data_IF_518017679123
#
_entry.id   IF_518017679123
#
_cell.length_a   1.000
_cell.length_b   1.000
_cell.length_c   1.000
_cell.angle_alpha   90.00
_cell.angle_beta   90.00
_cell.angle_gamma   90.00
#
_symmetry.space_group_name_H-M   'P 1'
#
loop_
_entity.id
_entity.type
_entity.pdbx_description
1 polymer ?
#
# COMPACT_ATOMS: atom_id res chain seq x y z
N UNK A 1 5.96 -59.18 -20.28
CA UNK A 1 6.59 -58.01 -21.16
C UNK A 1 7.85 -57.74 -21.60
N UNK A 2 8.31 -57.90 -22.68
CA UNK A 2 9.41 -58.13 -23.40
C UNK A 2 9.82 -56.82 -23.15
N UNK A 3 11.78 -56.75 -23.03
CA UNK A 3 12.50 -55.81 -22.51
C UNK A 3 12.25 -54.32 -23.36
N UNK A 4 11.70 -54.24 -24.82
CA UNK A 4 11.55 -53.35 -25.47
C UNK A 4 10.06 -51.83 -24.94
N UNK A 5 9.04 -53.48 -24.54
CA UNK A 5 7.77 -52.81 -23.76
C UNK A 5 7.99 -51.82 -22.63
N UNK A 6 9.09 -52.26 -21.59
CA UNK A 6 9.49 -52.05 -20.28
C UNK A 6 9.98 -50.26 -20.50
N UNK A 7 11.22 -50.39 -21.55
CA UNK A 7 11.49 -49.08 -22.03
C UNK A 7 10.54 -47.69 -23.32
N UNK A 8 9.64 -48.57 -23.46
CA UNK A 8 8.27 -47.30 -24.01
C UNK A 8 7.72 -47.08 -22.49
N UNK A 9 7.46 -48.31 -21.97
CA UNK A 9 6.68 -47.80 -20.67
C UNK A 9 7.51 -46.37 -19.89
N UNK A 10 8.70 -47.05 -19.66
CA UNK A 10 8.93 -45.67 -18.59
C UNK A 10 9.29 -44.32 -19.54
N UNK A 11 9.81 -43.98 -20.81
CA UNK A 11 9.58 -42.89 -21.29
C UNK A 11 8.29 -42.66 -21.48
N UNK A 12 7.05 -43.05 -21.84
CA UNK A 12 5.69 -42.83 -21.43
C UNK A 12 5.67 -42.10 -19.96
N UNK A 13 6.02 -42.57 -19.04
CA UNK A 13 5.80 -42.06 -17.47
C UNK A 13 6.78 -40.60 -17.80
N UNK A 14 7.93 -40.53 -18.38
CA UNK A 14 9.12 -39.23 -17.97
C UNK A 14 8.73 -38.31 -18.52
N UNK A 15 7.92 -38.70 -19.86
CA UNK A 15 7.41 -37.71 -20.80
C UNK A 15 6.20 -37.34 -20.19
N UNK A 16 4.89 -38.07 -19.35
CA UNK A 16 4.45 -37.77 -18.61
C UNK A 16 4.27 -36.69 -17.42
N UNK A 17 5.90 -36.91 -16.51
CA UNK A 17 5.78 -36.30 -15.46
C UNK A 17 6.45 -34.81 -15.99
N UNK A 18 7.06 -34.49 -17.41
CA UNK A 18 7.49 -33.48 -17.65
C UNK A 18 6.22 -32.00 -18.21
N UNK A 19 5.31 -33.28 -18.72
CA UNK A 19 4.10 -32.31 -18.91
C UNK A 19 3.51 -31.94 -17.98
N UNK A 20 2.90 -32.99 -16.94
CA UNK A 20 2.57 -32.24 -15.61
C UNK A 20 3.23 -31.12 -14.94
N UNK A 21 4.84 -30.98 -14.33
CA UNK A 21 5.70 -30.12 -14.34
C UNK A 21 5.67 -28.84 -15.08
N UNK A 22 5.25 -28.81 -16.52
CA UNK A 22 4.95 -27.39 -17.23
C UNK A 22 3.69 -27.08 -17.36
N UNK A 23 2.65 -28.34 -16.75
CA UNK A 23 1.25 -27.58 -16.65
C UNK A 23 1.39 -26.67 -15.21
N UNK A 24 2.17 -27.44 -13.88
CA UNK A 24 2.17 -26.98 -12.77
C UNK A 24 2.45 -25.28 -13.04
N UNK A 25 3.61 -25.66 -13.81
CA UNK A 25 4.97 -23.79 -13.94
C UNK A 25 4.02 -23.01 -14.38
N UNK A 26 2.95 -23.05 -15.14
CA UNK A 26 2.14 -22.51 -15.91
C UNK A 26 0.76 -22.03 -15.13
N UNK A 27 0.42 -22.68 -14.20
CA UNK A 27 -0.32 -21.71 -13.21
C UNK A 27 0.22 -21.29 -11.89
N UNK A 28 1.67 -21.44 -11.58
CA UNK A 28 2.61 -20.70 -10.63
C UNK A 28 2.67 -19.48 -11.45
N UNK A 29 2.96 -19.26 -12.74
CA UNK A 29 2.80 -18.22 -13.53
C UNK A 29 1.75 -17.38 -13.15
N UNK A 30 0.84 -17.80 -13.71
CA UNK A 30 -0.50 -16.95 -13.59
C UNK A 30 -0.69 -16.32 -12.35
N UNK A 31 -0.32 -17.63 -11.25
CA UNK A 31 -1.01 -17.20 -9.88
C UNK A 31 0.10 -15.94 -9.55
N UNK A 32 1.25 -15.49 -9.77
CA UNK A 32 2.23 -14.73 -9.64
C UNK A 32 1.85 -13.10 -10.19
N UNK A 33 1.31 -13.51 -12.03
CA UNK A 33 0.87 -12.48 -12.52
C UNK A 33 -0.63 -11.73 -12.01
N UNK A 34 -1.28 -12.39 -11.40
CA UNK A 34 -2.64 -12.19 -10.88
C UNK A 34 -2.48 -11.56 -9.09
N UNK A 35 -1.44 -12.17 -8.67
CA UNK A 35 -0.79 -11.21 -7.27
C UNK A 35 -0.41 -9.83 -7.53
N UNK A 36 0.91 -9.58 -8.73
CA UNK A 36 1.41 -8.87 -8.99
C UNK A 36 -0.11 -7.73 -9.54
N UNK A 37 -1.04 -7.24 -10.44
CA UNK A 37 -1.72 -7.12 -11.00
C UNK A 37 -2.62 -6.89 -9.69
N UNK A 38 -3.11 -7.35 -8.46
CA UNK A 38 -3.95 -6.62 -7.31
C UNK A 38 -3.04 -5.97 -6.54
N UNK A 39 -1.85 -6.26 -6.25
CA UNK A 39 -0.39 -5.09 -5.53
C UNK A 39 -0.49 -3.77 -6.40
N UNK A 40 -0.62 -4.44 -7.37
CA UNK A 40 -0.81 -2.65 -8.39
C UNK A 40 -1.88 -2.14 -8.19
N UNK A 41 -3.32 -2.91 -8.23
CA UNK A 41 -4.66 -1.72 -7.67
C UNK A 41 -4.80 -1.80 -6.59
N UNK A 42 -4.18 -2.23 -5.00
CA UNK A 42 -3.77 -1.97 -4.02
C UNK A 42 -2.86 -0.65 -4.07
N UNK A 43 -1.88 -0.62 -4.79
CA UNK A 43 -1.03 0.55 -4.53
C UNK A 43 -1.94 1.48 -5.01
N UNK A 44 -2.46 1.48 -6.22
CA UNK A 44 -3.37 3.01 -7.03
C UNK A 44 -4.47 3.23 -5.79
N UNK A 45 -5.13 2.36 -5.12
CA UNK A 45 -6.25 2.60 -3.87
C UNK A 45 -5.51 3.05 -3.31
N UNK A 46 -4.72 2.83 -2.31
CA UNK A 46 -3.98 3.57 -1.39
C UNK A 46 -3.01 4.82 -1.70
N UNK A 47 -2.49 5.00 -3.23
CA UNK A 47 -2.29 6.58 -3.27
C UNK A 47 -3.34 7.32 -3.50
N UNK A 48 -4.61 6.74 -3.94
CA UNK A 48 -5.64 7.38 -3.79
C UNK A 48 -6.30 8.17 -2.89
N UNK A 49 -6.50 7.06 -1.97
CA UNK A 49 -6.95 7.20 -0.49
C UNK A 49 -5.64 7.88 0.33
N UNK A 50 -4.57 8.79 0.12
CA UNK A 50 -3.01 9.46 0.36
C UNK A 50 -3.53 10.32 0.31
N UNK A 51 -3.56 10.81 -1.18
CA UNK A 51 -4.18 12.36 -2.25
C UNK A 51 -5.27 12.80 -1.39
N UNK A 52 -6.76 11.79 -0.91
CA UNK A 52 -7.60 12.02 -0.01
C UNK A 52 -7.63 12.71 0.94
N UNK A 53 -6.80 11.88 1.72
CA UNK A 53 -6.00 12.32 3.25
C UNK A 53 -6.01 13.82 3.21
N UNK A 54 -4.46 14.11 2.29
CA UNK A 54 -4.21 15.21 2.04
C UNK A 54 -5.22 16.75 1.36
N UNK A 55 -6.03 16.21 0.70
CA UNK A 55 -6.83 17.18 -0.14
C UNK A 55 -7.96 17.50 1.76
N UNK A 56 -8.44 16.53 2.06
CA UNK A 56 -9.43 17.08 3.52
C UNK A 56 -8.62 17.65 4.63
N UNK A 57 -7.25 17.49 4.72
CA UNK A 57 -6.31 18.17 6.17
C UNK A 57 -6.03 19.50 4.91
N UNK A 58 -5.74 19.55 3.96
CA UNK A 58 -5.80 20.65 3.25
C UNK A 58 -6.61 21.57 3.91
N UNK A 59 -7.74 21.28 3.06
CA UNK A 59 -9.28 22.14 3.04
C UNK A 59 -9.25 22.80 4.63
N UNK A 60 -9.27 21.32 5.46
CA UNK A 60 -10.10 21.69 7.10
C UNK A 60 -8.51 22.98 7.60
N UNK A 61 -7.04 22.89 7.13
CA UNK A 61 -6.41 23.83 7.93
C UNK A 61 -6.60 25.04 7.07
N UNK A 62 -6.99 25.47 5.83
CA UNK A 62 -7.03 26.36 5.45
C UNK A 62 -8.54 27.09 5.91
N UNK A 63 -9.68 26.56 6.01
CA UNK A 63 -10.62 27.35 7.03
C UNK A 63 -10.37 27.46 7.68
N UNK A 64 -9.50 26.67 8.99
CA UNK A 64 -9.03 26.94 10.21
C UNK A 64 -7.95 27.98 10.20
N UNK A 65 -6.85 28.33 9.09
CA UNK A 65 -6.50 29.28 9.03
C UNK A 65 -7.23 30.91 8.57
N UNK A 66 -8.45 30.33 8.16
CA UNK A 66 -9.13 31.60 7.81
C UNK A 66 -10.05 31.84 9.32
N UNK A 67 -10.46 31.13 10.12
CA UNK A 67 -10.73 31.53 10.93
C UNK A 67 -9.93 31.88 11.93
N UNK A 68 -8.68 32.01 11.55
CA UNK A 68 -7.84 32.97 12.86
C UNK A 68 -7.26 31.67 14.08
N UNK A 69 -7.76 30.59 14.13
CA UNK A 69 -7.70 29.38 14.76
C UNK A 69 -6.05 29.22 14.69
N UNK A 70 -5.29 28.98 13.56
CA UNK A 70 -3.99 28.20 13.16
C UNK A 70 -3.31 28.98 13.04
N UNK A 71 -2.19 29.31 13.74
CA UNK A 71 -0.95 29.82 13.38
C UNK A 71 -0.47 29.84 12.21
N UNK A 72 0.35 31.43 11.54
CA UNK A 72 0.62 31.22 10.18
C UNK A 72 1.91 30.56 9.78
N UNK A 73 2.45 30.34 10.83
CA UNK A 73 3.82 29.60 10.67
C UNK A 73 3.50 27.81 10.43
N UNK A 74 2.45 27.28 10.98
CA UNK A 74 2.14 26.14 11.13
C UNK A 74 1.31 25.70 9.75
N UNK A 75 0.37 26.71 9.05
CA UNK A 75 0.05 27.04 8.11
C UNK A 75 1.11 26.89 6.49
N UNK A 76 2.47 27.77 6.98
CA UNK A 76 3.36 27.10 6.05
C UNK A 76 4.30 26.28 5.98
N UNK A 77 4.15 25.57 7.21
CA UNK A 77 4.90 24.06 6.51
C UNK A 77 3.62 23.30 6.11
N UNK A 78 2.60 23.28 6.04
CA UNK A 78 1.49 22.56 5.33
C UNK A 78 1.53 23.26 4.04
N UNK A 79 1.95 23.94 3.61
CA UNK A 79 1.99 24.94 2.05
C UNK A 79 3.17 24.14 1.31
N UNK A 80 4.38 24.06 2.68
CA UNK A 80 5.81 24.04 2.15
C UNK A 80 5.53 21.97 2.01
N UNK A 81 4.60 21.33 2.51
CA UNK A 81 4.77 20.14 1.69
C UNK A 81 4.11 19.69 0.20
N UNK A 82 4.88 19.44 -0.54
CA UNK A 82 4.34 18.81 -1.79
C UNK A 82 3.13 18.02 -1.70
N UNK A 83 2.29 18.46 -2.93
CA UNK A 83 1.07 17.27 -2.93
C UNK A 83 1.71 16.07 -3.36
N UNK A 84 0.90 15.01 -2.99
CA UNK A 84 1.69 13.77 -3.39
C UNK A 84 0.88 13.19 -4.47
N UNK A 85 0.00 14.12 -4.86
CA UNK A 85 0.20 14.15 -6.66
C UNK A 85 1.50 13.99 -7.73
N UNK A 86 2.54 14.88 -7.55
CA UNK A 86 3.62 15.01 -7.74
C UNK A 86 4.71 13.96 -7.39
N UNK A 87 4.70 13.03 -6.55
CA UNK A 87 5.37 11.70 -5.74
C UNK A 87 5.55 10.54 -6.92
N UNK A 88 6.32 10.27 -7.48
CA UNK A 88 6.53 9.38 -8.49
C UNK A 88 7.11 7.79 -7.77
N UNK A 89 8.20 8.37 -7.16
CA UNK A 89 9.02 6.97 -6.00
C UNK A 89 8.29 6.62 -4.97
N UNK A 90 7.86 5.32 -4.48
CA UNK A 90 6.79 5.06 -3.22
C UNK A 90 7.92 5.14 -2.09
N UNK A 91 9.04 5.65 -1.83
CA UNK A 91 9.44 5.93 -0.82
C UNK A 91 8.94 7.44 -0.18
N UNK A 92 9.17 8.01 -1.20
CA UNK A 92 8.84 9.79 -1.30
C UNK A 92 7.04 9.72 -0.89
N UNK A 93 6.23 9.46 -0.84
CA UNK A 93 4.91 8.84 -0.75
C UNK A 93 4.69 8.28 1.09
N UNK A 94 6.04 8.08 1.59
CA UNK A 94 5.88 7.42 2.82
C UNK A 94 6.41 8.51 3.59
N UNK A 95 7.29 8.78 3.07
CA UNK A 95 7.92 10.00 3.72
C UNK A 95 6.75 11.42 4.21
N UNK A 96 6.44 11.56 2.95
CA UNK A 96 5.18 12.61 2.60
C UNK A 96 3.88 12.34 3.86
N UNK A 97 3.65 11.02 3.71
CA UNK A 97 3.10 10.52 4.77
C UNK A 97 2.63 10.81 6.05
N UNK A 98 4.12 10.33 6.90
CA UNK A 98 4.86 10.87 8.12
C UNK A 98 5.02 12.18 8.63
N UNK A 99 5.38 13.09 7.58
CA UNK A 99 5.36 14.43 7.54
C UNK A 99 4.15 14.92 7.79
N UNK A 100 3.15 14.56 6.91
CA UNK A 100 1.89 15.14 6.95
C UNK A 100 0.27 14.79 8.38
N UNK A 101 1.10 13.32 8.69
CA UNK A 101 0.93 13.12 10.13
C UNK A 101 0.91 13.71 11.05
N UNK A 102 2.57 13.90 11.39
CA UNK A 102 3.41 14.67 12.49
C UNK A 102 2.60 16.16 12.23
N UNK A 103 2.30 16.83 11.51
CA UNK A 103 1.83 18.03 11.44
C UNK A 103 0.67 18.26 12.01
N UNK A 104 -0.40 17.56 11.71
CA UNK A 104 -1.85 17.04 11.90
C UNK A 104 -2.08 16.84 13.49
N UNK A 105 -0.81 15.85 14.18
CA UNK A 105 -1.00 15.42 15.49
C UNK A 105 -0.69 17.04 16.39
N UNK A 106 0.22 17.82 15.98
CA UNK A 106 0.84 18.78 16.16
C UNK A 106 -0.50 19.90 16.48
N UNK A 107 -1.41 20.05 15.09
CA UNK A 107 -2.61 21.06 15.22
C UNK A 107 -3.76 20.27 15.54
N UNK A 108 -3.90 19.50 16.07
CA UNK A 108 -4.79 18.44 17.10
C UNK A 108 -4.65 18.46 18.41
N UNK A 109 -3.06 18.61 18.51
CA UNK A 109 -3.01 19.05 20.07
C UNK A 109 -3.38 20.25 20.39
N UNK A 110 -3.04 21.25 19.45
CA UNK A 110 -3.95 23.38 19.64
C UNK A 110 -5.05 23.36 19.76
N UNK A 111 -5.76 22.65 19.14
CA UNK A 111 -7.15 22.65 18.94
C UNK A 111 -7.75 22.09 20.30
N UNK A 112 -7.33 20.75 20.67
CA UNK A 112 -7.33 20.33 21.84
C UNK A 112 -7.44 20.92 23.15
N UNK A 113 -6.25 21.86 23.04
CA UNK A 113 -6.45 23.06 24.28
C UNK A 113 -7.60 23.86 24.46
N UNK A 114 -7.66 24.04 23.53
CA UNK A 114 -8.97 25.28 23.26
C UNK A 114 -10.07 24.72 23.66
N UNK A 115 -11.01 24.97 24.69
CA UNK A 115 -12.36 24.26 25.03
C UNK A 115 -13.49 24.81 24.33
N UNK A 116 -13.35 26.01 23.83
CA UNK A 116 -14.52 26.82 23.08
C UNK A 116 -13.99 26.07 21.78
N UNK A 117 -13.06 25.47 20.82
CA UNK A 117 -13.17 25.19 19.71
C UNK A 117 -13.93 23.69 19.59
N UNK A 118 -13.44 22.71 20.44
CA UNK A 118 -14.44 21.41 20.92
C UNK A 118 -15.93 21.46 21.26
N UNK A 119 -15.98 22.90 21.15
CA UNK A 119 -17.90 22.80 21.33
C UNK A 119 -18.66 23.46 20.19
N UNK A 120 -17.96 23.65 19.20
CA UNK A 120 -17.89 24.35 17.73
C UNK A 120 -18.03 23.03 17.09
N UNK A 121 -19.24 22.98 16.51
CA UNK A 121 -19.52 21.67 15.26
C UNK A 121 -19.33 21.85 14.14
N UNK A 122 -18.66 22.82 13.39
CA UNK A 122 -17.91 22.73 12.27
C UNK A 122 -16.41 22.08 12.73
N UNK A 123 -15.74 22.84 13.69
CA UNK A 123 -14.41 22.06 13.82
C UNK A 123 -14.66 20.38 14.68
N UNK A 124 -15.66 20.39 14.66
CA UNK A 124 -15.58 18.63 15.62
C UNK A 124 -15.73 17.89 13.78
N UNK A 125 -16.74 18.77 12.94
CA UNK A 125 -17.10 17.96 12.05
C UNK A 125 -15.36 17.97 10.66
N UNK A 126 -14.85 18.78 10.98
CA UNK A 126 -13.68 18.66 10.07
C UNK A 126 -12.18 17.77 10.62
N UNK A 127 -12.35 17.14 12.45
CA UNK A 127 -12.22 16.48 13.22
C UNK A 127 -11.91 15.29 12.46
N UNK A 128 -13.57 14.99 12.26
CA UNK A 128 -14.24 13.94 11.92
C UNK A 128 -13.54 13.33 10.77
N UNK A 129 -13.70 14.58 9.60
CA UNK A 129 -13.36 14.22 8.40
C UNK A 129 -11.93 13.69 8.49
N UNK A 130 -11.18 14.18 8.97
CA UNK A 130 -9.95 14.32 8.94
C UNK A 130 -9.61 12.72 9.71
N UNK A 131 -10.25 12.53 10.28
CA UNK A 131 -10.20 11.14 10.93
C UNK A 131 -10.58 10.18 10.61
N UNK A 132 -11.86 10.28 9.92
CA UNK A 132 -12.01 9.28 9.24
C UNK A 132 -11.20 8.81 7.65
N UNK A 133 -11.17 9.73 7.21
CA UNK A 133 -9.86 9.90 5.79
C UNK A 133 -8.49 8.79 6.17
N UNK A 134 -8.15 9.42 7.39
CA UNK A 134 -7.25 8.56 8.18
C UNK A 134 -7.48 7.06 7.95
N UNK A 135 -8.66 6.78 8.71
CA UNK A 135 -9.14 5.35 9.07
C UNK A 135 -9.21 5.04 7.77
N UNK A 136 -9.17 5.11 6.53
CA UNK A 136 -9.95 4.79 5.08
C UNK A 136 -8.24 4.16 4.49
N UNK A 137 -7.10 5.40 4.65
CA UNK A 137 -5.92 5.13 4.42
C UNK A 137 -5.02 3.68 5.00
N UNK A 138 -5.30 4.05 6.81
CA UNK A 138 -4.59 3.08 7.28
C UNK A 138 -5.54 1.68 6.77
N UNK A 139 -6.54 1.86 6.44
CA UNK A 139 -7.17 0.22 5.86
C UNK A 139 -6.81 -0.19 4.84
N UNK A 140 -6.54 0.64 3.74
CA UNK A 140 -5.87 0.43 2.50
C UNK A 140 -4.58 0.16 2.50
N UNK A 141 -3.87 0.97 3.30
CA UNK A 141 -2.21 0.03 3.79
C UNK A 141 -2.26 -0.72 4.21
N UNK A 142 -3.22 -1.38 5.30
CA UNK A 142 -3.18 -2.90 6.02
C UNK A 142 -3.62 -4.08 4.64
N UNK A 143 -4.01 -3.43 3.82
CA UNK A 143 -4.80 -4.50 2.70
C UNK A 143 -3.40 -4.80 1.84
N UNK A 144 -2.88 -3.18 1.59
CA UNK A 144 -1.34 -3.41 0.68
C UNK A 144 -0.76 -3.85 1.34
N UNK A 145 0.00 -4.03 2.51
CA UNK A 145 0.97 -4.52 2.93
C UNK A 145 0.70 -6.42 3.22
N UNK A 146 -0.82 -6.68 3.48
CA UNK A 146 -0.89 -7.85 3.74
C UNK A 146 -0.65 -8.48 2.44
N UNK A 147 -1.03 -7.76 1.07
CA UNK A 147 -1.45 -8.73 -0.17
C UNK A 147 0.56 -8.99 -0.22
N UNK A 148 1.28 -7.82 -0.06
CA UNK A 148 2.90 -7.62 -0.48
C UNK A 148 3.55 -8.72 0.75
N UNK A 149 2.96 -8.86 1.65
CA UNK A 149 3.40 -10.15 2.70
C UNK A 149 3.25 -11.36 1.94
N UNK A 150 1.95 -11.59 1.44
CA UNK A 150 1.45 -12.65 0.78
C UNK A 150 2.40 -13.34 -0.71
N UNK A 151 2.45 -12.22 -1.30
CA UNK A 151 3.42 -12.36 -2.21
C UNK A 151 4.62 -12.66 -2.33
N UNK A 152 5.83 -11.76 -1.47
CA UNK A 152 6.84 -12.36 -0.79
C UNK A 152 7.17 -13.60 -0.40
N UNK A 153 5.83 -14.00 0.75
CA UNK A 153 6.09 -15.11 1.25
C UNK A 153 5.78 -16.49 0.26
N UNK A 154 5.49 -16.02 -0.42
CA UNK A 154 4.84 -17.21 -1.87
C UNK A 154 6.09 -17.51 -2.83
N UNK A 155 6.62 -16.07 -2.86
CA UNK A 155 8.43 -16.22 -3.77
C UNK A 155 9.26 -16.71 -3.34
N UNK A 156 9.15 -16.82 -2.21
CA UNK A 156 10.25 -17.66 -1.66
C UNK A 156 10.25 -19.11 -0.64
N UNK A 157 9.18 -19.35 -0.75
CA UNK A 157 8.38 -20.41 -0.79
C UNK A 157 8.61 -22.06 -1.64
N UNK A 158 9.09 -23.31 -1.64
CA UNK A 158 8.89 -24.27 -1.87
C UNK A 158 7.15 -24.59 -2.55
N UNK A 159 6.94 -24.79 -3.57
CA UNK A 159 8.04 -25.27 -4.98
C UNK A 159 7.59 -24.10 -5.84
N UNK A 160 7.17 -22.87 -5.11
CA UNK A 160 7.06 -22.24 -6.24
C UNK A 160 8.10 -20.98 -6.50
N UNK A 161 9.26 -20.89 -5.36
CA UNK A 161 10.12 -20.13 -5.37
C UNK A 161 11.15 -20.72 -6.74
N UNK A 162 10.87 -22.09 -7.73
CA UNK A 162 11.63 -22.30 -8.32
C UNK A 162 11.50 -21.35 -9.49
N UNK A 163 10.06 -21.08 -9.70
CA UNK A 163 9.39 -20.56 -10.87
C UNK A 163 9.14 -19.19 -10.88
N UNK A 164 9.73 -18.72 -9.65
CA UNK A 164 9.92 -17.42 -9.05
C UNK A 164 11.30 -16.93 -9.55
N UNK A 165 12.17 -17.66 -9.27
CA UNK A 165 13.75 -17.56 -9.85
C UNK A 165 13.96 -17.31 -11.31
N UNK A 166 13.30 -18.66 -12.32
CA UNK A 166 12.98 -18.45 -13.19
C UNK A 166 12.48 -17.42 -14.18
N UNK A 167 11.72 -16.69 -12.92
CA UNK A 167 10.79 -15.54 -14.13
C UNK A 167 11.89 -14.21 -13.64
N UNK A 168 12.82 -14.46 -12.73
CA UNK A 168 13.53 -13.36 -11.39
C UNK A 168 12.29 -12.39 -11.12
N UNK A 169 11.72 -13.17 -10.71
CA UNK A 169 10.32 -12.22 -9.56
C UNK A 169 10.92 -11.24 -8.96
N UNK A 170 10.85 -9.85 -8.52
CA UNK A 170 11.08 -9.31 -7.20
C UNK A 170 10.45 -9.12 -6.16
N UNK A 171 10.47 -9.04 -5.29
CA UNK A 171 9.80 -8.43 -3.98
C UNK A 171 9.59 -7.11 -4.23
N UNK A 172 7.72 -6.85 -3.50
CA UNK A 172 7.11 -5.67 -3.34
C UNK A 172 8.18 -5.54 -1.88
N UNK A 173 8.26 -3.75 -1.60
CA UNK A 173 8.26 -3.27 -0.57
C UNK A 173 6.90 -2.71 0.38
N UNK A 174 7.26 -3.25 1.71
CA UNK A 174 6.00 -2.41 2.16
C UNK A 174 5.67 -0.91 2.67
N UNK A 175 4.66 -0.70 2.64
CA UNK A 175 4.33 0.86 2.95
C UNK A 175 4.19 0.99 4.85
N UNK A 176 5.23 1.03 5.14
CA UNK A 176 5.41 1.30 6.61
C UNK A 176 6.76 2.56 6.16
N UNK A 177 6.85 3.41 7.97
CA UNK A 177 7.39 4.47 7.82
C UNK A 177 8.82 3.87 8.40
N UNK A 178 9.72 3.61 7.75
CA UNK A 178 11.74 3.85 8.40
C UNK A 178 11.63 3.92 9.98
N UNK A 179 11.69 2.90 10.50
CA UNK A 179 11.84 2.60 12.11
C UNK A 179 12.52 3.96 12.56
#
# INVERSE_FOLDING_TARGET
MSAGQIVLLIIAIVLFLIIISAIWCLLVIRMFNNLIEEIKKDEMSLNSSLIKYYQVVSKNLEELQGDGVLKNEDFKALKALKSPTTLKEFSDKQDFFDQLYRLLIKINEVLKTDSKLLENETYLSYLKATTTSLEDLHAKRRVYNANVAYFNQKRITFPAKFVASLKKIVSFPFFETER
#
